data_IF_991326070663
#
_entry.id   IF_991326070663
#
_cell.length_a   1.000
_cell.length_b   1.000
_cell.length_c   1.000
_cell.angle_alpha   90.00
_cell.angle_beta   90.00
_cell.angle_gamma   90.00
#
_symmetry.space_group_name_H-M   'P 1'
#
loop_
_entity.id
_entity.type
_entity.pdbx_description
1 polymer ?
#
# COMPACT_ATOMS: atom_id res chain seq x y z
N UNK A 1 10.21 5.75 -5.93
CA UNK A 1 8.93 4.92 -6.20
C UNK A 1 9.32 3.68 -6.49
N UNK A 2 10.08 3.57 -7.37
CA UNK A 2 10.43 2.89 -7.99
C UNK A 2 11.59 1.68 -6.83
N UNK A 3 11.96 1.98 -6.34
CA UNK A 3 13.07 1.35 -4.85
C UNK A 3 12.08 0.04 -3.68
N UNK A 4 11.09 0.89 -3.31
CA UNK A 4 9.69 0.44 -3.17
C UNK A 4 9.26 -1.18 -4.01
N UNK A 5 8.70 -0.30 -5.05
CA UNK A 5 8.23 -1.40 -6.33
C UNK A 5 9.46 -2.53 -5.99
N UNK A 6 10.44 -2.39 -6.49
CA UNK A 6 12.25 -3.50 -6.54
C UNK A 6 11.97 -4.06 -5.03
N UNK A 7 11.52 -3.63 -3.90
CA UNK A 7 11.46 -4.16 -2.78
C UNK A 7 10.12 -5.40 -2.80
N UNK A 8 8.88 -4.64 -3.14
CA UNK A 8 7.65 -5.27 -3.12
C UNK A 8 7.67 -6.71 -4.23
N UNK A 9 9.12 -6.63 -5.31
CA UNK A 9 9.29 -7.85 -6.45
C UNK A 9 10.19 -8.68 -5.77
N UNK A 10 11.22 -7.90 -4.66
CA UNK A 10 11.80 -9.01 -3.74
C UNK A 10 11.54 -10.06 -2.37
N UNK A 11 10.22 -9.56 -2.47
CA UNK A 11 9.57 -10.64 -1.41
C UNK A 11 9.22 -11.96 -2.19
N UNK A 12 10.02 -12.95 -1.76
CA UNK A 12 9.78 -14.37 -2.40
C UNK A 12 8.50 -15.15 -1.76
N UNK A 13 7.80 -13.86 -1.29
CA UNK A 13 5.95 -14.91 -0.27
C UNK A 13 5.08 -14.08 -1.52
N UNK A 14 5.64 -13.05 -2.35
CA UNK A 14 4.36 -12.06 -3.31
C UNK A 14 4.49 -13.06 -4.62
N UNK A 15 3.10 -13.46 -4.86
CA UNK A 15 3.09 -13.62 -6.54
C UNK A 15 2.99 -12.09 -7.19
N UNK A 16 3.15 -12.29 -9.06
CA UNK A 16 3.51 -11.38 -9.45
C UNK A 16 1.90 -10.80 -9.50
N UNK A 17 0.88 -11.70 -9.46
CA UNK A 17 -0.62 -11.21 -9.05
C UNK A 17 -0.77 -10.46 -8.19
N UNK A 18 -0.23 -10.80 -6.98
CA UNK A 18 -0.26 -9.99 -5.46
C UNK A 18 0.78 -8.90 -6.06
N UNK A 19 2.05 -8.58 -6.25
CA UNK A 19 2.27 -7.43 -7.06
C UNK A 19 1.61 -6.32 -7.46
N UNK A 20 1.23 -6.96 -8.44
CA UNK A 20 0.28 -6.49 -9.34
C UNK A 20 -1.26 -5.33 -8.90
N UNK A 21 -1.92 -6.20 -7.62
CA UNK A 21 -2.56 -5.85 -7.18
C UNK A 21 -2.21 -4.71 -5.93
N UNK A 22 -1.26 -5.03 -5.71
CA UNK A 22 -0.73 -4.06 -4.98
C UNK A 22 -0.38 -2.68 -5.34
N UNK A 23 0.32 -2.55 -6.63
CA UNK A 23 0.35 -1.55 -7.67
C UNK A 23 -0.81 -0.67 -7.62
N UNK A 24 -1.95 -1.72 -7.94
CA UNK A 24 -3.15 -0.85 -8.37
C UNK A 24 -3.81 -0.55 -6.92
N UNK A 25 -3.78 -0.94 -6.12
CA UNK A 25 -3.74 -0.01 -4.78
C UNK A 25 -3.24 1.44 -4.29
N UNK A 26 -1.62 1.19 -4.75
CA UNK A 26 -1.16 2.42 -4.57
C UNK A 26 -1.18 3.72 -5.48
N UNK A 27 -1.78 2.88 -6.99
CA UNK A 27 -2.37 3.92 -7.73
C UNK A 27 -3.50 4.02 -7.15
N UNK A 28 -4.47 3.67 -6.75
CA UNK A 28 -5.84 4.19 -6.09
C UNK A 28 -5.86 5.13 -4.84
N UNK A 29 -4.60 4.75 -4.22
CA UNK A 29 -4.34 5.45 -2.94
C UNK A 29 -3.69 6.87 -3.44
N UNK A 30 -3.30 7.12 -4.46
CA UNK A 30 -2.50 8.45 -4.50
C UNK A 30 -3.73 9.40 -5.69
N UNK A 31 -4.31 8.63 -6.33
CA UNK A 31 -6.03 9.02 -7.42
C UNK A 31 -6.44 9.79 -6.08
N UNK A 32 -6.37 9.12 -4.69
CA UNK A 32 -7.21 10.05 -3.84
C UNK A 32 -6.79 11.20 -3.05
N UNK A 33 -5.65 11.25 -3.43
CA UNK A 33 -4.38 12.00 -2.53
C UNK A 33 -3.99 11.45 -0.94
N UNK A 34 -4.10 10.27 -1.28
CA UNK A 34 -4.04 9.69 -0.14
C UNK A 34 -2.43 9.19 0.35
N UNK A 35 -1.50 9.74 0.72
CA UNK A 35 -0.36 9.59 1.07
C UNK A 35 -0.03 8.00 1.80
N UNK A 36 0.09 7.00 1.69
CA UNK A 36 0.52 5.48 2.06
C UNK A 36 1.94 5.76 3.00
N UNK A 37 2.85 6.70 2.25
CA UNK A 37 3.94 6.65 3.18
C UNK A 37 4.28 7.46 4.48
N UNK A 38 3.44 8.16 5.12
CA UNK A 38 2.95 8.77 6.16
C UNK A 38 2.64 7.69 7.63
N UNK A 39 1.77 6.81 7.19
CA UNK A 39 1.84 5.63 8.35
C UNK A 39 0.29 5.30 8.18
N UNK A 40 0.24 4.12 8.67
CA UNK A 40 -1.30 3.12 8.58
C UNK A 40 -2.28 3.98 8.89
N UNK A 41 -2.46 4.69 10.58
CA UNK A 41 -3.28 5.60 11.30
C UNK A 41 -3.73 6.58 10.08
N UNK A 42 -2.95 7.06 9.75
CA UNK A 42 -3.17 8.52 8.22
C UNK A 42 -4.02 7.92 7.32
N UNK A 43 -3.47 6.91 6.76
CA UNK A 43 -4.52 6.10 5.34
C UNK A 43 -5.66 5.74 6.13
N UNK A 44 -5.89 5.13 7.23
CA UNK A 44 -6.83 4.67 8.00
C UNK A 44 -7.72 5.51 7.89
N UNK A 45 -7.56 6.38 8.45
CA UNK A 45 -8.57 7.78 8.44
C UNK A 45 -8.92 8.54 7.58
N UNK A 46 -7.97 8.69 6.28
CA UNK A 46 -8.53 9.24 5.13
C UNK A 46 -9.40 7.93 3.93
N UNK A 47 -9.03 6.41 4.12
CA UNK A 47 -9.56 6.00 3.52
C UNK A 47 -11.12 5.57 4.02
N UNK A 48 -11.29 5.50 5.30
CA UNK A 48 -12.67 5.60 5.93
C UNK A 48 -13.51 6.85 5.83
N UNK A 49 -12.81 7.87 4.96
CA UNK A 49 -14.00 8.94 4.61
C UNK A 49 -14.14 8.51 3.14
N UNK A 50 -13.50 7.67 2.41
CA UNK A 50 -13.81 7.11 1.22
C UNK A 50 -14.98 6.19 0.80
N UNK A 51 -15.45 5.99 -0.47
CA UNK A 51 -16.49 5.07 -0.98
C UNK A 51 -16.06 3.36 -0.66
N UNK A 52 -15.26 3.46 -0.03
CA UNK A 52 -14.28 2.08 -0.10
C UNK A 52 -14.95 0.98 0.28
N UNK A 53 -14.87 -0.66 -0.07
CA UNK A 53 -15.29 -1.56 1.18
C UNK A 53 -14.32 -1.77 2.10
N UNK A 54 -14.39 -2.28 3.08
CA UNK A 54 -14.09 -2.50 4.35
C UNK A 54 -12.58 -3.81 3.65
N UNK A 55 -12.64 -4.49 2.92
CA UNK A 55 -11.85 -5.32 2.02
C UNK A 55 -11.24 -4.58 1.39
N UNK A 56 -10.89 -3.82 0.93
CA UNK A 56 -10.21 -2.48 0.12
C UNK A 56 -9.66 -1.96 0.65
N UNK A 57 -10.10 -1.23 2.17
CA UNK A 57 -9.58 -0.18 2.76
C UNK A 57 -8.66 -1.30 3.28
N UNK A 58 -8.79 -2.44 4.01
CA UNK A 58 -7.57 -3.74 4.53
C UNK A 58 -6.25 -3.36 3.68
N UNK A 59 -6.66 -4.17 1.81
CA UNK A 59 -5.73 -3.51 1.11
C UNK A 59 -5.39 -2.93 0.90
N UNK A 60 -5.37 -1.69 1.18
CA UNK A 60 -4.81 -0.21 1.32
C UNK A 60 -4.10 0.07 2.51
N UNK A 61 -4.60 -0.65 3.64
CA UNK A 61 -3.79 -0.67 4.38
C UNK A 61 -2.57 -1.67 4.80
N UNK A 62 -2.50 -2.85 3.95
CA UNK A 62 -1.79 -3.90 3.86
C UNK A 62 -0.08 -3.02 3.05
N UNK A 63 -0.52 -2.15 2.55
CA UNK A 63 0.90 -1.28 1.17
C UNK A 63 1.53 -0.17 2.41
N UNK A 64 0.96 0.35 3.50
CA UNK A 64 1.14 1.08 4.46
C UNK A 64 2.22 0.15 5.37
N UNK A 65 1.73 -0.57 5.89
CA UNK A 65 2.80 -1.94 6.53
C UNK A 65 3.93 -2.18 5.50
N UNK A 66 3.19 -2.67 4.33
CA UNK A 66 4.81 -2.96 3.10
C UNK A 66 6.04 -2.10 3.30
N UNK A 67 5.55 -0.78 3.85
CA UNK A 67 6.03 0.57 3.38
C UNK A 67 6.97 0.61 4.49
N UNK A 68 6.28 0.81 5.53
CA UNK A 68 6.60 0.72 6.97
C UNK A 68 7.44 -0.42 7.22
N UNK A 69 7.56 -1.67 6.63
CA UNK A 69 8.31 -2.78 6.68
C UNK A 69 9.77 -2.60 5.81
N UNK A 70 9.35 -2.11 4.42
CA UNK A 70 10.62 -1.38 3.69
C UNK A 70 11.76 -0.48 3.99
N UNK A 71 10.73 0.70 5.18
CA UNK A 71 11.82 1.36 5.76
C UNK A 71 12.56 0.86 7.03
N UNK A 72 12.08 -0.51 7.82
CA UNK A 72 13.16 -1.17 8.60
C UNK A 72 14.02 -1.77 8.29
N UNK A 73 14.11 -2.15 7.05
CA UNK A 73 15.39 -2.93 6.36
C UNK A 73 16.17 -2.10 5.49
N UNK A 74 15.75 -0.45 5.53
CA UNK A 74 16.98 0.02 4.82
C UNK A 74 16.84 1.35 5.72
#
# INVERSE_FOLDING_TARGET
MDEFIEYLRSIDTLSEKSIRDDLSRINSMVKRGIDFKKCEEYAKIELRKSDLSESTIKSCLRICRRYNDYLNIN
#
